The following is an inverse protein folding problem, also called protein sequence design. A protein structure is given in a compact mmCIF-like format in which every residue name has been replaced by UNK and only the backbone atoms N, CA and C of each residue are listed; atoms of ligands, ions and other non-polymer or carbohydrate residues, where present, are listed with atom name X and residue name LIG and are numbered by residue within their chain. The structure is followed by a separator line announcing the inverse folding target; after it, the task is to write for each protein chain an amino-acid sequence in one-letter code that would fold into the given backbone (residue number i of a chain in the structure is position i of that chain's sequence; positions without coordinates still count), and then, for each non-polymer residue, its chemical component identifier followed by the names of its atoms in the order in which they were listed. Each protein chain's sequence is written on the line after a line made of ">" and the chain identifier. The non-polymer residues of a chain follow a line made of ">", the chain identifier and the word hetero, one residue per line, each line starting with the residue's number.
data_IF_690589987551
#
_entry.id   IF_690589987551
#
_cell.length_a   1.000
_cell.length_b   1.000
_cell.length_c   1.000
_cell.angle_alpha   90.00
_cell.angle_beta   90.00
_cell.angle_gamma   90.00
#
_symmetry.space_group_name_H-M   'P 1'
#
loop_
_entity.id
_entity.type
_entity.pdbx_description
1 polymer ?
#
# COMPACT_ATOMS: atom_id res chain seq x y z
N UNK A 1 -9.95 -38.49 22.50
CA UNK A 1 -8.65 -37.79 22.29
C UNK A 1 -9.06 -37.03 21.13
N UNK A 2 -9.15 -35.82 20.35
CA UNK A 2 -9.02 -35.18 19.04
C UNK A 2 -7.25 -34.80 19.08
N UNK A 3 -6.75 -36.01 18.05
CA UNK A 3 -5.27 -34.94 17.97
C UNK A 3 -5.73 -34.20 16.70
N UNK A 4 -5.61 -33.09 17.31
CA UNK A 4 -6.12 -31.56 16.08
C UNK A 4 -5.05 -31.35 15.31
N UNK A 5 -5.14 -32.46 14.27
CA UNK A 5 -3.69 -32.18 13.08
C UNK A 5 -3.86 -30.79 13.03
N UNK A 6 -2.83 -29.83 13.10
CA UNK A 6 -2.52 -28.82 12.72
C UNK A 6 -2.17 -29.13 10.87
N UNK A 7 -2.87 -29.05 10.39
CA UNK A 7 -2.24 -29.53 8.42
C UNK A 7 -1.51 -28.57 7.96
N UNK A 8 -0.55 -28.48 7.18
CA UNK A 8 0.41 -27.36 7.03
C UNK A 8 0.52 -27.53 5.24
N UNK A 9 -0.24 -26.15 4.34
CA UNK A 9 -0.19 -26.18 3.18
C UNK A 9 0.92 -25.65 2.72
N UNK A 10 1.81 -25.99 1.62
CA UNK A 10 2.78 -25.06 0.70
C UNK A 10 2.99 -23.75 0.96
N UNK A 11 3.33 -22.77 0.77
CA UNK A 11 3.43 -21.49 0.44
C UNK A 11 2.81 -21.54 -0.99
N UNK A 12 3.29 -22.13 -1.59
CA UNK A 12 3.24 -21.76 -2.98
C UNK A 12 1.83 -22.51 -3.70
N UNK A 13 1.55 -23.42 -3.16
CA UNK A 13 -0.31 -24.06 -2.96
C UNK A 13 -1.11 -22.96 -2.15
N UNK A 14 -0.83 -22.13 -1.30
CA UNK A 14 -1.20 -21.54 -0.89
C UNK A 14 -2.05 -20.26 -1.91
N UNK A 15 -0.46 -20.00 -2.15
CA UNK A 15 -0.76 -19.03 -3.60
C UNK A 15 -1.67 -19.02 -4.69
N UNK A 16 -1.29 -20.26 -5.61
CA UNK A 16 -1.92 -21.06 -6.27
C UNK A 16 -3.33 -21.14 -5.97
N UNK A 17 -3.87 -21.68 -4.64
CA UNK A 17 -5.40 -21.70 -4.56
C UNK A 17 -5.78 -20.14 -4.54
N UNK A 18 -4.92 -19.09 -3.76
CA UNK A 18 -5.74 -17.71 -4.42
C UNK A 18 -5.70 -17.49 -5.81
N UNK A 19 -4.47 -17.46 -6.56
CA UNK A 19 -4.28 -16.74 -8.18
C UNK A 19 -5.59 -17.93 -8.93
N UNK A 20 -5.34 -19.21 -8.65
CA UNK A 20 -6.33 -19.76 -9.72
C UNK A 20 -7.73 -20.18 -9.26
N UNK A 21 -8.14 -20.39 -8.19
CA UNK A 21 -9.27 -20.23 -8.26
C UNK A 21 -10.13 -19.20 -7.27
N UNK A 22 -9.56 -17.96 -6.81
CA UNK A 22 -10.11 -17.36 -6.42
C UNK A 22 -9.77 -15.67 -6.85
N UNK A 23 -8.67 -16.26 -8.22
CA UNK A 23 -8.33 -14.89 -9.18
C UNK A 23 -7.80 -13.19 -8.46
N UNK A 24 -6.95 -13.96 -7.34
CA UNK A 24 -6.16 -13.06 -6.69
C UNK A 24 -5.53 -12.13 -8.00
N UNK A 25 -5.17 -11.17 -7.45
CA UNK A 25 -4.31 -10.16 -8.79
C UNK A 25 -3.59 -9.38 -7.86
N UNK A 26 -2.77 -9.60 -6.98
CA UNK A 26 -1.86 -9.41 -6.36
C UNK A 26 -1.76 -10.08 -4.93
N UNK A 27 -0.80 -10.70 -4.85
CA UNK A 27 -0.53 -11.36 -3.02
C UNK A 27 1.23 -10.92 -2.47
N UNK A 28 0.92 -10.85 -1.28
CA UNK A 28 1.81 -9.82 -0.58
C UNK A 28 1.79 -10.11 0.81
N UNK A 29 3.14 -10.34 1.59
CA UNK A 29 3.63 -10.26 2.67
C UNK A 29 4.68 -9.27 3.04
N UNK A 30 3.90 -8.96 4.75
CA UNK A 30 4.77 -7.91 4.73
C UNK A 30 6.21 -8.30 5.72
N UNK A 31 7.68 -7.44 5.34
CA UNK A 31 8.79 -8.06 5.72
C UNK A 31 8.78 -8.42 7.12
N UNK A 32 8.46 -7.97 7.99
CA UNK A 32 8.54 -7.59 9.40
C UNK A 32 7.58 -9.20 9.56
N UNK A 33 6.57 -9.49 9.18
CA UNK A 33 5.87 -10.52 9.84
C UNK A 33 6.45 -12.07 9.36
N UNK A 34 7.16 -11.73 7.67
CA UNK A 34 8.12 -12.56 7.17
C UNK A 34 9.25 -12.87 8.01
N UNK A 35 9.88 -12.16 8.29
CA UNK A 35 10.91 -12.09 9.44
C UNK A 35 11.06 -12.72 10.67
N UNK A 36 9.61 -12.40 11.50
CA UNK A 36 8.94 -12.93 12.62
C UNK A 36 8.45 -14.25 12.62
N UNK A 37 8.43 -14.94 11.75
CA UNK A 37 8.24 -16.06 11.28
C UNK A 37 6.74 -16.34 11.57
N UNK A 38 6.17 -15.44 11.40
CA UNK A 38 4.15 -15.68 11.76
C UNK A 38 3.54 -14.31 10.50
N UNK A 39 4.06 -14.90 9.08
CA UNK A 39 3.53 -14.00 8.12
C UNK A 39 2.12 -13.95 8.04
N UNK A 40 1.83 -12.59 7.51
CA UNK A 40 0.37 -12.38 7.68
C UNK A 40 0.59 -11.74 5.98
N UNK A 41 -0.34 -12.38 5.16
CA UNK A 41 -0.40 -12.64 3.75
C UNK A 41 -1.51 -11.83 3.61
N UNK A 42 -1.34 -10.63 2.62
CA UNK A 42 -1.86 -9.60 2.10
C UNK A 42 -2.83 -10.16 0.16
N UNK A 43 -3.90 -10.26 0.66
CA UNK A 43 -3.95 -10.52 -1.21
C UNK A 43 -5.45 -9.99 -1.76
N UNK A 44 -5.20 -9.29 -2.81
CA UNK A 44 -6.55 -9.11 -3.10
C UNK A 44 -6.86 -9.60 -4.59
N UNK A 45 -9.02 -9.64 -4.39
CA UNK A 45 -9.44 -10.03 -5.36
C UNK A 45 -10.34 -8.38 -6.21
N UNK A 46 -10.70 -8.48 -7.28
CA UNK A 46 -11.44 -7.90 -7.76
C UNK A 46 -12.47 -7.83 -7.53
N UNK A 47 -13.36 -6.77 -6.58
CA UNK A 47 -14.96 -6.84 -6.33
C UNK A 47 -15.70 -7.20 -7.23
N UNK A 48 -15.27 -6.94 -8.54
CA UNK A 48 -16.00 -7.51 -10.13
C UNK A 48 -16.56 -8.74 -10.53
N UNK A 49 -15.24 -9.67 -9.66
CA UNK A 49 -15.47 -10.49 -9.90
C UNK A 49 -16.09 -11.84 -9.30
N UNK A 50 -16.05 -11.79 -7.91
CA UNK A 50 -17.10 -12.10 -6.98
C UNK A 50 -16.96 -10.95 -5.78
N UNK A 51 -18.68 -11.52 -4.66
CA UNK A 51 -19.07 -11.03 -3.26
C UNK A 51 -18.01 -11.01 -2.55
N UNK A 52 -17.49 -9.96 -1.88
CA UNK A 52 -16.54 -10.50 -0.30
C UNK A 52 -16.67 -11.42 0.73
N UNK A 53 -18.35 -11.62 0.87
CA UNK A 53 -18.90 -12.71 2.22
C UNK A 53 -18.73 -14.13 1.82
N UNK A 54 -18.64 -14.38 0.09
CA UNK A 54 -18.35 -15.42 -0.43
C UNK A 54 -17.29 -15.89 -0.54
N UNK A 55 -16.13 -14.86 -0.88
CA UNK A 55 -14.88 -15.07 -1.33
C UNK A 55 -14.00 -15.54 0.00
N UNK A 56 -14.57 -14.70 0.95
CA UNK A 56 -14.06 -15.44 2.37
C UNK A 56 -14.34 -16.70 3.20
N UNK A 57 -16.02 -17.17 2.97
CA UNK A 57 -16.54 -18.37 3.37
C UNK A 57 -15.67 -19.61 2.25
N UNK A 58 -15.69 -19.10 1.22
CA UNK A 58 -14.53 -20.26 0.03
C UNK A 58 -13.83 -20.59 0.70
N UNK A 59 -12.71 -19.74 0.50
CA UNK A 59 -11.33 -19.61 1.37
C UNK A 59 -11.24 -20.37 2.56
N UNK A 60 -12.04 -20.02 3.58
CA UNK A 60 -12.42 -20.37 4.92
C UNK A 60 -12.40 -22.03 5.11
N UNK A 61 -13.29 -22.54 3.74
CA UNK A 61 -13.84 -23.71 3.96
C UNK A 61 -12.82 -25.11 3.27
N UNK A 62 -11.92 -24.04 1.86
CA UNK A 62 -10.87 -24.41 1.19
C UNK A 62 -9.50 -24.96 2.56
N UNK A 63 -9.48 -24.38 3.18
CA UNK A 63 -8.42 -24.00 4.16
C UNK A 63 -9.00 -24.73 6.06
N UNK A 64 -9.95 -25.24 5.62
CA UNK A 64 -10.37 -25.93 7.03
C UNK A 64 -9.36 -26.90 7.66
N UNK A 65 -9.06 -26.74 8.61
CA UNK A 65 -8.27 -27.57 9.60
C UNK A 65 -6.28 -27.06 8.54
N UNK A 66 -6.01 -25.82 7.98
CA UNK A 66 -4.96 -25.48 7.97
C UNK A 66 -4.39 -24.05 8.80
N UNK A 67 -3.56 -24.74 9.60
CA UNK A 67 -3.18 -23.78 10.66
C UNK A 67 -1.42 -22.97 10.45
N UNK A 68 -0.90 -23.89 9.43
CA UNK A 68 0.41 -23.42 9.31
C UNK A 68 0.69 -23.18 7.20
N UNK A 69 1.48 -22.25 7.37
CA UNK A 69 2.33 -22.50 5.91
C UNK A 69 3.61 -23.02 5.65
N UNK A 70 3.83 -23.73 5.01
CA UNK A 70 5.05 -24.48 5.00
C UNK A 70 6.36 -23.15 3.63
N UNK A 71 7.42 -23.13 3.84
CA UNK A 71 8.06 -22.11 3.58
C UNK A 71 9.34 -23.12 3.30
N UNK A 72 9.79 -24.74 2.21
CA UNK A 72 11.40 -24.88 2.65
C UNK A 72 10.91 -25.56 3.56
N UNK A 73 11.95 -25.63 5.06
CA UNK A 73 11.47 -26.54 5.64
C UNK A 73 11.37 -25.75 7.57
N UNK A 74 10.73 -24.63 7.21
CA UNK A 74 10.19 -23.59 7.75
C UNK A 74 8.31 -24.06 8.22
N UNK A 75 7.69 -24.69 9.34
CA UNK A 75 6.19 -24.68 9.24
C UNK A 75 5.98 -23.16 10.26
N UNK A 76 5.65 -22.50 9.72
CA UNK A 76 5.15 -20.82 9.85
C UNK A 76 3.40 -20.97 10.19
N UNK A 77 3.32 -19.90 11.76
CA UNK A 77 1.96 -20.00 11.75
C UNK A 77 1.13 -18.94 10.76
N UNK A 78 0.24 -18.42 9.84
CA UNK A 78 -0.39 -17.58 9.47
C UNK A 78 -1.23 -17.28 9.48
N UNK A 79 -1.74 -16.03 8.52
CA UNK A 79 -2.72 -15.15 8.51
C UNK A 79 -3.20 -14.47 7.19
N UNK A 80 -4.25 -14.23 6.73
CA UNK A 80 -4.91 -14.30 5.58
C UNK A 80 -5.29 -12.96 5.39
N UNK A 81 -5.45 -11.83 4.88
CA UNK A 81 -6.10 -10.40 4.73
C UNK A 81 -6.38 -10.03 3.53
N UNK A 82 -8.16 -10.10 3.21
CA UNK A 82 -8.18 -9.71 1.89
C UNK A 82 -7.86 -8.13 1.95
N UNK A 83 -7.02 -7.77 0.97
CA UNK A 83 -6.96 -5.76 1.36
C UNK A 83 -8.08 -5.39 0.02
N UNK A 84 -8.08 -4.41 0.36
CA UNK A 84 -9.07 -3.55 -0.54
C UNK A 84 -7.79 -2.80 -1.69
N UNK A 85 -8.25 -2.65 -2.81
CA UNK A 85 -7.38 -1.50 -3.77
C UNK A 85 -6.53 -0.57 -3.05
N UNK A 86 -7.26 0.18 -2.19
CA UNK A 86 -6.85 1.13 -1.38
C UNK A 86 -6.19 1.32 0.04
N UNK A 87 -5.89 -0.17 0.30
CA UNK A 87 -5.62 -0.67 2.11
C UNK A 87 -4.29 -1.57 1.55
N UNK A 88 -3.21 -1.06 0.73
CA UNK A 88 -1.76 -2.09 0.93
C UNK A 88 -0.99 -1.22 2.20
N UNK A 89 -0.56 -1.42 3.21
CA UNK A 89 0.01 -0.96 4.62
C UNK A 89 0.74 -1.54 4.44
N UNK A 90 2.60 -0.73 4.49
CA UNK A 90 3.51 -1.51 4.45
C UNK A 90 4.60 -0.65 3.40
N UNK A 91 5.43 0.00 4.44
CA UNK A 91 6.95 0.56 3.45
C UNK A 91 7.63 -0.46 2.81
N UNK A 92 7.47 -2.04 3.52
CA UNK A 92 8.31 -3.13 3.79
C UNK A 92 7.61 -4.23 3.37
N UNK A 93 7.06 -4.03 2.01
CA UNK A 93 6.33 -5.55 1.79
C UNK A 93 7.16 -6.14 0.72
N UNK A 94 6.87 -7.87 0.78
CA UNK A 94 7.54 -8.76 0.00
C UNK A 94 6.56 -9.55 -0.93
N UNK A 95 6.40 -8.55 -2.37
CA UNK A 95 5.39 -8.90 -3.27
C UNK A 95 5.66 -10.87 -3.45
N UNK A 96 4.54 -11.36 -3.73
CA UNK A 96 4.79 -13.20 -3.99
C UNK A 96 4.15 -13.03 -4.88
N UNK A 97 3.26 -12.12 -5.24
CA UNK A 97 2.49 -12.43 -6.85
C UNK A 97 1.94 -11.24 -7.44
N UNK A 98 2.21 -10.81 -8.70
CA UNK A 98 1.49 -9.32 -9.19
C UNK A 98 1.11 -9.59 -10.82
N UNK A 99 0.10 -9.46 -10.78
CA UNK A 99 -0.72 -9.08 -12.34
C UNK A 99 -0.22 -7.40 -12.75
N UNK A 100 0.26 -7.27 -14.51
CA UNK A 100 0.14 -6.58 -14.60
C UNK A 100 -0.51 -4.94 -14.47
N UNK A 101 -0.06 -3.80 -13.76
CA UNK A 101 -0.27 -2.93 -13.24
C UNK A 101 0.09 -1.57 -13.37
N UNK A 102 -1.20 -0.43 -13.39
CA UNK A 102 0.09 0.95 -13.92
C UNK A 102 0.81 1.25 -12.52
N UNK A 103 2.25 1.40 -12.73
CA UNK A 103 2.80 1.37 -11.41
C UNK A 103 3.45 0.69 -10.85
N UNK A 104 3.58 -1.07 -11.53
CA UNK A 104 3.91 -2.34 -11.33
C UNK A 104 3.98 -3.20 -12.02
N UNK A 105 5.69 -3.71 -11.33
CA UNK A 105 5.91 -4.68 -12.63
C UNK A 105 5.44 -6.07 -12.30
N UNK A 106 4.91 -6.93 -13.18
CA UNK A 106 4.63 -8.23 -12.92
C UNK A 106 5.75 -9.24 -11.77
N UNK A 107 5.23 -9.85 -11.04
CA UNK A 107 5.62 -10.62 -10.26
C UNK A 107 5.32 -11.86 -10.11
N UNK A 108 6.54 -13.18 -10.99
CA UNK A 108 5.87 -14.56 -10.97
C UNK A 108 5.62 -15.25 -9.21
N UNK A 109 4.94 -16.01 -9.10
CA UNK A 109 4.84 -16.69 -7.81
C UNK A 109 6.33 -16.92 -7.50
N UNK A 110 7.05 -17.82 -8.52
CA UNK A 110 8.49 -18.48 -8.31
C UNK A 110 9.32 -17.48 -7.45
N UNK A 111 9.24 -16.25 -8.38
CA UNK A 111 10.47 -14.70 -7.97
C UNK A 111 10.07 -14.53 -6.51
N UNK A 112 8.48 -14.17 -6.46
CA UNK A 112 8.31 -13.63 -5.12
C UNK A 112 8.22 -14.19 -3.85
N UNK A 113 8.00 -15.75 -4.20
CA UNK A 113 8.62 -16.87 -3.16
C UNK A 113 10.14 -17.07 -2.85
N UNK A 114 10.97 -16.90 -4.02
CA UNK A 114 12.42 -16.95 -3.55
C UNK A 114 12.97 -15.65 -2.67
N UNK A 115 11.62 -14.64 -3.10
CA UNK A 115 12.73 -13.25 -2.25
C UNK A 115 11.94 -13.85 -0.29
N UNK A 116 10.98 -14.14 -0.47
CA UNK A 116 10.39 -14.72 1.02
C UNK A 116 11.39 -15.73 1.59
N UNK A 117 11.57 -16.74 1.09
CA UNK A 117 12.73 -17.29 1.37
C UNK A 117 14.09 -16.90 1.83
N UNK A 118 14.07 -15.81 1.01
CA UNK A 118 16.07 -14.93 1.91
C UNK A 118 15.30 -14.47 2.87
N UNK A 119 14.30 -13.74 2.88
CA UNK A 119 13.52 -13.21 4.35
C UNK A 119 13.56 -13.77 5.48
N UNK A 120 12.71 -14.82 5.46
CA UNK A 120 12.89 -15.95 6.26
C UNK A 120 14.71 -16.75 6.73
N UNK A 121 15.19 -16.66 6.02
CA UNK A 121 16.57 -16.89 6.23
C UNK A 121 17.02 -16.33 6.97
N UNK A 122 16.86 -14.77 6.75
CA UNK A 122 17.53 -13.69 7.61
C UNK A 122 18.45 -13.67 7.17
N UNK A 123 18.86 -13.11 5.79
CA UNK A 123 19.33 -12.28 5.03
C UNK A 123 19.29 -11.16 5.21
N UNK A 124 17.93 -10.89 5.24
CA UNK A 124 17.48 -9.23 5.62
C UNK A 124 17.14 -8.84 7.17
N UNK A 125 17.58 -8.42 7.79
CA UNK A 125 17.00 -7.72 9.22
C UNK A 125 16.08 -6.52 8.65
N UNK A 126 14.86 -6.88 9.11
CA UNK A 126 13.93 -6.39 9.29
C UNK A 126 13.80 -4.86 9.94
N UNK A 127 13.79 -3.29 9.38
CA UNK A 127 14.24 -2.65 9.70
C UNK A 127 13.32 -2.17 11.20
N UNK A 128 13.88 -1.25 11.87
CA UNK A 128 13.14 -1.02 13.67
C UNK A 128 11.84 0.11 12.65
N UNK A 129 10.49 -0.30 13.90
CA UNK A 129 9.57 1.00 13.51
C UNK A 129 10.28 2.52 14.02
N UNK A 130 9.78 2.89 12.93
CA UNK A 130 10.73 4.15 13.14
C UNK A 130 10.09 5.62 14.23
N UNK A 131 10.85 6.17 14.58
CA UNK A 131 10.13 7.04 14.87
C UNK A 131 10.62 8.24 14.67
N UNK A 132 11.40 8.98 13.41
CA UNK A 132 11.45 9.55 12.83
C UNK A 132 10.51 10.27 11.99
N UNK A 133 11.01 11.90 11.82
CA UNK A 133 10.55 12.52 11.13
C UNK A 133 10.77 13.12 9.66
N UNK A 134 10.17 12.95 8.91
CA UNK A 134 11.35 13.71 7.16
C UNK A 134 9.66 15.19 6.44
N UNK A 135 11.03 15.97 6.25
CA UNK A 135 10.22 16.90 5.26
C UNK A 135 9.18 16.65 4.37
N UNK A 136 8.08 17.06 3.89
CA UNK A 136 6.87 16.76 3.34
C UNK A 136 7.88 16.28 1.53
N UNK A 137 8.30 17.84 1.06
CA UNK A 137 9.01 17.78 -0.20
C UNK A 137 10.28 16.60 -0.38
N UNK A 138 10.96 16.35 0.85
CA UNK A 138 11.91 14.98 0.19
C UNK A 138 11.02 13.76 0.55
N UNK A 139 10.14 13.19 1.14
CA UNK A 139 9.10 12.26 1.28
C UNK A 139 8.99 12.37 0.01
N UNK A 140 8.13 13.24 -1.18
CA UNK A 140 7.18 13.16 -2.15
C UNK A 140 8.65 12.82 -3.07
N UNK A 141 10.18 13.40 -3.12
CA UNK A 141 11.13 13.19 -4.07
C UNK A 141 11.63 12.01 -3.21
N UNK A 142 11.35 11.04 -2.36
CA UNK A 142 12.05 10.06 -2.31
C UNK A 142 10.86 9.01 -3.13
N UNK A 143 9.71 9.02 -2.77
CA UNK A 143 8.51 8.13 -3.34
C UNK A 143 8.50 8.41 -4.58
N UNK A 144 8.89 9.61 -5.81
CA UNK A 144 8.77 9.61 -7.16
C UNK A 144 10.58 8.77 -7.53
N UNK A 145 11.73 9.17 -7.10
CA UNK A 145 12.80 8.51 -7.02
C UNK A 145 12.62 6.46 -6.70
N UNK A 146 11.79 5.68 -6.34
CA UNK A 146 11.33 4.82 -5.73
C UNK A 146 10.22 4.24 -6.88
N UNK A 147 9.99 5.87 -7.99
CA UNK A 147 9.36 5.10 -10.02
C UNK A 147 8.05 5.43 -8.69
N UNK A 148 7.02 5.92 -8.05
CA UNK A 148 5.96 6.58 -7.79
C UNK A 148 5.40 6.96 -8.87
N UNK A 149 4.14 6.21 -9.82
CA UNK A 149 3.80 7.42 -11.00
C UNK A 149 2.70 8.21 -10.37
N UNK A 150 2.42 8.33 -9.11
CA UNK A 150 1.64 9.72 -8.73
C UNK A 150 1.99 9.89 -6.91
N UNK A 151 1.89 10.80 -6.45
CA UNK A 151 1.34 10.66 -5.16
C UNK A 151 0.76 11.72 -4.46
N UNK A 152 -0.41 11.39 -4.09
CA UNK A 152 -1.66 12.00 -3.73
C UNK A 152 -2.24 12.49 -2.04
N UNK A 153 -2.41 13.17 -1.80
CA UNK A 153 -2.40 13.91 -0.02
C UNK A 153 -4.11 13.67 0.07
N UNK A 154 -4.92 12.92 0.79
CA UNK A 154 -5.65 13.11 1.02
C UNK A 154 -6.18 14.52 1.80
N UNK A 155 -7.20 15.42 1.47
CA UNK A 155 -7.49 16.17 2.49
C UNK A 155 -8.39 16.06 3.41
N UNK A 156 -9.32 15.08 3.51
CA UNK A 156 -10.00 15.05 4.95
C UNK A 156 -9.52 14.64 5.97
N UNK A 157 -8.19 13.93 5.81
CA UNK A 157 -7.26 13.36 6.84
C UNK A 157 -6.49 14.10 7.56
N UNK A 158 -6.19 15.68 6.45
CA UNK A 158 -5.65 16.78 7.25
C UNK A 158 -6.55 17.73 8.02
N UNK A 159 -7.82 17.82 7.09
CA UNK A 159 -8.47 18.75 7.67
C UNK A 159 -9.39 17.97 9.01
N UNK A 160 -9.54 16.82 9.55
CA UNK A 160 -10.28 16.56 10.64
C UNK A 160 -9.23 15.64 11.83
N UNK A 161 -7.92 15.44 11.15
CA UNK A 161 -7.01 14.87 12.19
C UNK A 161 -5.66 15.55 12.08
N UNK A 162 -5.31 16.18 11.28
CA UNK A 162 -3.80 16.89 11.16
C UNK A 162 -2.67 15.88 11.18
N UNK A 163 -3.46 15.17 9.88
CA UNK A 163 -2.65 14.16 9.68
C UNK A 163 -2.43 14.03 7.96
N UNK A 164 -1.00 14.16 7.81
CA UNK A 164 -0.89 13.62 6.25
C UNK A 164 -1.00 12.48 5.88
N UNK A 165 -2.19 12.11 4.90
CA UNK A 165 -1.92 10.80 4.76
C UNK A 165 -1.75 10.98 2.80
N UNK A 166 -1.10 10.16 2.82
CA UNK A 166 -0.51 9.97 1.29
C UNK A 166 -1.02 8.93 0.57
N UNK A 167 -1.87 8.71 -0.40
CA UNK A 167 -2.34 7.60 -1.52
C UNK A 167 -1.44 7.40 -2.53
N UNK A 168 -0.52 6.30 -3.25
CA UNK A 168 0.39 6.06 -3.75
C UNK A 168 -0.12 5.36 -4.58
N UNK A 169 -0.28 4.89 -5.84
CA UNK A 169 -0.49 3.86 -6.87
C UNK A 169 0.98 3.22 -6.93
N UNK A 170 0.67 1.55 -6.55
CA UNK A 170 1.19 0.95 -6.32
C UNK A 170 2.78 1.70 -6.98
N UNK A 171 4.02 0.72 -6.01
CA UNK A 171 5.23 1.27 -6.92
C UNK A 171 5.71 0.04 -7.23
N UNK A 172 6.75 -0.17 -8.11
CA UNK A 172 7.17 -1.62 -8.71
C UNK A 172 7.72 -1.77 -6.84
N UNK A 173 7.38 -3.13 -7.04
CA UNK A 173 8.46 -3.72 -5.43
C UNK A 173 9.77 -4.15 -5.81
N UNK A 174 10.66 -3.74 -5.75
CA UNK A 174 12.03 -4.04 -6.21
C UNK A 174 12.74 -4.50 -4.80
N UNK A 175 12.24 -4.86 -4.06
CA UNK A 175 12.78 -5.59 -3.12
C UNK A 175 13.49 -3.91 -2.10
N UNK A 176 13.15 -3.11 -2.41
CA UNK A 176 13.92 -1.57 -1.50
C UNK A 176 13.00 -1.46 -0.85
N UNK A 177 13.03 -0.85 0.25
CA UNK A 177 12.37 0.76 1.09
C UNK A 177 11.48 1.36 -0.13
N UNK A 178 10.39 1.45 -0.02
CA UNK A 178 10.03 2.68 -1.14
C UNK A 178 10.03 3.83 -0.80
N UNK A 179 10.45 4.05 0.58
CA UNK A 179 10.77 5.47 1.21
C UNK A 179 11.22 4.78 2.50
N UNK A 180 11.85 5.68 3.13
CA UNK A 180 12.06 5.58 4.55
C UNK A 180 10.58 5.35 5.49
N UNK A 181 10.62 4.96 6.49
CA UNK A 181 9.62 4.65 7.51
C UNK A 181 9.43 5.73 8.09
N UNK A 182 8.78 6.07 8.43
CA UNK A 182 8.51 8.29 8.75
C UNK A 182 7.41 7.85 9.79
N UNK A 183 7.27 8.09 10.90
CA UNK A 183 6.15 8.48 11.74
C UNK A 183 5.27 9.45 11.59
N UNK A 184 6.11 10.56 11.39
CA UNK A 184 5.73 12.03 10.72
C UNK A 184 6.23 12.92 9.89
N UNK A 185 5.70 13.48 9.32
CA UNK A 185 5.48 14.61 8.43
C UNK A 185 5.96 16.09 8.56
N UNK A 186 7.02 16.98 8.86
CA UNK A 186 7.17 17.96 8.50
C UNK A 186 6.75 19.06 7.55
N UNK A 187 6.23 20.55 7.79
CA UNK A 187 5.75 21.35 6.62
C UNK A 187 5.89 22.50 7.25
N UNK A 188 6.14 23.53 6.57
CA UNK A 188 6.70 24.83 7.28
C UNK A 188 6.66 24.69 8.69
N UNK A 189 7.61 24.01 9.06
CA UNK A 189 7.34 23.70 10.60
C UNK A 189 7.12 23.59 11.35
N UNK A 190 5.78 23.15 11.25
CA UNK A 190 4.64 21.96 11.58
C UNK A 190 4.87 20.78 11.49
N UNK A 191 4.30 19.96 12.61
CA UNK A 191 4.50 18.51 12.48
C UNK A 191 3.62 17.86 12.07
N UNK A 192 3.15 16.88 11.22
CA UNK A 192 2.00 16.48 10.94
C UNK A 192 2.30 14.68 12.07
N UNK A 193 0.97 13.98 11.92
CA UNK A 193 1.05 11.98 11.52
C UNK A 193 1.25 12.33 10.31
N UNK A 194 1.91 10.84 10.00
CA UNK A 194 2.06 10.22 9.24
C UNK A 194 1.22 8.84 8.99
N UNK A 195 0.47 8.99 7.84
CA UNK A 195 -0.32 7.71 6.98
C UNK A 195 0.09 7.39 5.36
N UNK A 196 0.31 6.19 4.67
CA UNK A 196 1.19 6.06 3.97
C UNK A 196 -0.03 4.73 3.26
N UNK A 197 -0.30 5.26 2.19
CA UNK A 197 -1.54 4.50 1.67
C UNK A 197 -0.96 3.93 -0.15
N UNK A 198 0.12 2.45 -0.12
CA UNK A 198 0.35 2.53 -1.27
C UNK A 198 -1.66 1.43 -1.67
N UNK A 199 -1.32 1.60 -3.13
CA UNK A 199 -3.10 1.42 -3.83
C UNK A 199 -2.52 0.35 -5.32
N UNK A 200 -3.67 -0.27 -5.09
CA UNK A 200 -3.49 -1.07 -6.42
C UNK A 200 -4.39 -0.35 -8.00
N UNK A 201 -4.83 0.42 -7.31
CA UNK A 201 -5.80 2.02 -8.37
C UNK A 201 -4.65 2.75 -8.88
N UNK A 202 -4.64 2.99 -10.38
CA UNK A 202 -3.55 4.01 -11.09
C UNK A 202 -4.13 5.45 -10.25
N UNK A 203 -3.33 6.80 -10.33
CA UNK A 203 -4.22 7.45 -10.15
C UNK A 203 -5.70 7.73 -10.16
N UNK A 204 -6.25 8.65 -9.78
CA UNK A 204 -8.39 8.94 -10.41
C UNK A 204 -8.31 9.95 -10.76
N UNK A 205 -9.11 10.28 -11.56
CA UNK A 205 -9.15 11.65 -12.38
C UNK A 205 -9.42 12.59 -10.88
N UNK A 206 -8.36 13.75 -10.64
CA UNK A 206 -8.64 14.72 -9.56
C UNK A 206 -9.26 15.33 -9.34
N UNK A 207 -10.84 15.19 -9.35
CA UNK A 207 -12.01 15.79 -9.18
C UNK A 207 -12.19 15.56 -7.69
N UNK A 208 -11.82 14.71 -7.09
CA UNK A 208 -12.08 14.47 -5.56
C UNK A 208 -11.11 14.85 -4.44
N UNK A 209 -11.52 15.09 -3.19
CA UNK A 209 -10.70 15.60 -1.95
C UNK A 209 -9.51 14.96 -1.77
N UNK A 210 -8.49 15.51 -2.93
CA UNK A 210 -6.88 14.77 -2.85
C UNK A 210 -6.07 16.02 -3.54
N UNK A 211 -5.23 16.37 -3.30
CA UNK A 211 -3.95 17.35 -4.32
C UNK A 211 -3.12 16.59 -4.36
N UNK A 212 -2.85 16.63 -5.61
CA UNK A 212 -1.50 15.88 -6.37
C UNK A 212 0.27 16.17 -5.76
N UNK A 213 0.89 15.88 -5.39
CA UNK A 213 1.98 16.54 -4.95
C UNK A 213 2.81 15.90 -5.86
N UNK A 214 3.03 14.60 -6.93
CA UNK A 214 3.72 14.23 -7.83
C UNK A 214 2.45 13.60 -9.20
N UNK A 215 3.42 13.80 -10.20
CA UNK A 215 2.74 13.37 -11.06
C UNK A 215 3.68 12.99 -12.19
N UNK A 216 4.23 11.75 -12.66
CA UNK A 216 5.52 11.56 -13.19
C UNK A 216 4.92 11.78 -15.18
N UNK A 217 3.54 11.94 -15.44
CA UNK A 217 3.03 11.47 -16.68
C UNK A 217 2.47 10.92 -17.25
N UNK A 218 1.42 11.10 -18.48
CA UNK A 218 0.72 9.93 -18.95
C UNK A 218 -0.01 9.26 -18.58
N UNK A 219 -0.09 8.88 -17.15
CA UNK A 219 -0.68 8.10 -16.09
C UNK A 219 -1.73 8.29 -16.49
N UNK A 220 -2.89 7.29 -17.19
CA UNK A 220 -4.01 7.57 -17.59
C UNK A 220 -4.53 8.98 -18.13
N UNK A 221 -3.51 9.37 -18.94
CA UNK A 221 -3.66 10.59 -20.04
C UNK A 221 -3.58 12.14 -18.61
N UNK A 222 -3.16 11.98 -17.55
CA UNK A 222 -3.01 12.79 -16.90
C UNK A 222 -1.88 14.08 -17.19
N UNK A 223 -1.47 14.91 -17.03
CA UNK A 223 -0.14 15.98 -17.52
C UNK A 223 0.65 15.56 -16.19
N UNK A 224 1.69 15.29 -16.69
CA UNK A 224 2.83 15.54 -15.65
C UNK A 224 2.76 16.75 -14.51
N UNK A 225 3.14 16.41 -13.33
CA UNK A 225 3.63 17.87 -12.19
C UNK A 225 4.80 16.99 -11.41
N UNK A 226 5.26 18.57 -11.36
CA UNK A 226 6.96 18.24 -10.61
C UNK A 226 6.57 18.04 -9.27
N UNK A 227 7.27 17.81 -8.20
CA UNK A 227 7.33 17.95 -6.82
C UNK A 227 7.14 19.09 -6.16
N UNK A 228 8.08 19.98 -6.86
CA UNK A 228 7.83 21.66 -6.23
C UNK A 228 6.61 22.04 -6.99
N UNK A 229 5.77 21.66 -7.73
CA UNK A 229 4.18 22.39 -8.17
C UNK A 229 3.78 22.04 -7.31
N UNK A 230 3.83 20.16 -6.29
CA UNK A 230 2.61 19.51 -6.10
C UNK A 230 2.96 20.06 -4.80
N UNK A 231 4.17 20.55 -4.41
CA UNK A 231 4.23 21.18 -2.63
C UNK A 231 3.74 22.15 -2.89
N UNK A 232 3.85 23.42 -3.77
CA UNK A 232 3.09 24.60 -3.88
C UNK A 232 1.37 24.32 -3.52
N UNK A 233 0.83 23.26 -4.63
CA UNK A 233 -0.54 22.84 -4.30
C UNK A 233 -0.86 22.54 -3.03
N UNK A 234 0.37 21.58 -1.92
CA UNK A 234 -0.11 21.74 -0.78
C UNK A 234 -0.11 22.74 0.43
N UNK A 235 0.85 23.74 0.00
CA UNK A 235 0.82 25.42 0.79
C UNK A 235 -0.45 25.93 0.31
N UNK A 236 -1.22 26.02 -0.76
CA UNK A 236 -2.44 26.45 -1.11
C UNK A 236 -3.40 25.45 -0.13
N UNK A 237 -3.49 24.72 -0.25
CA UNK A 237 -4.42 23.47 1.15
C UNK A 237 -4.37 23.92 2.22
N UNK A 238 -2.89 24.20 2.90
CA UNK A 238 -2.43 24.34 3.92
C UNK A 238 -3.23 25.39 4.49
N UNK A 239 -2.82 26.37 3.66
CA UNK A 239 -3.40 28.13 3.89
C UNK A 239 -5.33 27.85 4.08
N UNK A 240 -5.51 27.53 3.05
CA UNK A 240 -7.38 27.14 2.76
C UNK A 240 -7.83 26.50 4.65
N UNK A 241 -7.16 25.96 4.78
CA UNK A 241 -7.53 24.72 6.14
C UNK A 241 -7.26 25.73 7.06
N UNK A 242 -6.18 26.58 7.68
CA UNK A 242 -6.03 27.57 8.37
C UNK A 242 -6.81 28.52 8.76
N UNK A 243 -7.29 28.79 7.11
CA UNK A 243 -7.92 30.14 7.17
C UNK A 243 -10.09 29.85 6.97
N UNK A 244 -10.12 28.51 7.57
CA UNK A 244 -11.31 28.24 7.37
C UNK A 244 -12.07 27.45 8.91
N UNK A 245 -12.83 28.12 9.41
CA UNK A 245 -13.74 27.66 10.54
C UNK A 245 -14.53 25.81 11.04
N UNK A 246 -14.68 25.85 9.61
CA UNK A 246 -15.04 24.18 9.53
C UNK A 246 -14.75 23.51 8.08
N UNK A 247 -15.14 21.76 8.50
CA UNK A 247 -15.30 20.92 7.11
C UNK A 247 -16.12 21.73 5.96
N UNK A 248 -17.08 21.81 5.85
CA UNK A 248 -17.74 22.22 4.77
C UNK A 248 -16.98 23.45 3.67
N UNK A 249 -16.99 24.62 4.80
CA UNK A 249 -16.16 25.36 4.01
C UNK A 249 -14.43 25.35 3.23
N UNK A 250 -14.02 24.33 4.12
CA UNK A 250 -13.27 23.97 3.18
C UNK A 250 -12.95 22.71 1.97
N UNK A 251 -13.82 22.25 2.28
CA UNK A 251 -14.14 21.47 1.22
C UNK A 251 -15.01 22.11 -0.03
N UNK A 252 -15.52 23.23 0.15
CA UNK A 252 -16.11 24.06 -0.84
C UNK A 252 -14.93 24.95 -1.45
N UNK A 253 -14.11 25.68 -1.02
CA UNK A 253 -13.06 26.74 -1.38
C UNK A 253 -11.83 25.23 -2.20
N UNK A 254 -11.47 24.14 -1.32
CA UNK A 254 -10.61 23.21 -2.03
C UNK A 254 -11.08 22.86 -3.72
N UNK A 255 -11.94 23.06 -3.86
CA UNK A 255 -13.18 22.85 -4.92
C UNK A 255 -12.04 23.56 -6.44
N UNK A 256 -11.18 24.76 -5.47
CA UNK A 256 -11.07 25.90 -6.67
C UNK A 256 -9.47 25.37 -6.59
N UNK A 257 -9.17 24.83 -5.90
CA UNK A 257 -7.48 24.77 -5.77
C UNK A 257 -7.42 23.64 -6.55
N UNK A 258 -7.78 22.11 -6.23
CA UNK A 258 -7.66 21.31 -6.90
C UNK A 258 -7.45 21.23 -8.52
N UNK A 259 -6.80 20.57 -9.52
CA UNK A 259 -7.02 20.94 -10.48
C UNK A 259 -8.25 20.09 -11.16
N UNK A 260 -9.29 20.76 -11.99
CA UNK A 260 -10.10 19.73 -12.35
C UNK A 260 -9.66 19.38 -13.59
N UNK A 261 -10.04 18.36 -14.74
CA UNK A 261 -9.33 17.79 -15.79
C UNK A 261 -9.51 19.13 -16.71
N UNK A 262 -8.49 18.81 -17.48
CA UNK A 262 -8.16 19.64 -18.85
C UNK A 262 -9.03 19.02 -19.41
#
# INVERSE_FOLDING_TARGET
>A
MSNDINDTIDLQSLCDLLVEDHQATYIAATEQTLANQSPVLLFHVPASTRPLPELHEDIANELEGVDGVRLDNHELSFSLRHVLHSDVHAFRRIPLYSASQPGMDDVSLEEGIEQARKVVAGEFDPDPLTSESIELPTLVEELADAGAAAVELRNESLIQSGTIDLRIPMIPAKGYPIAGPYESVTFDGQTYDFRFNCVLEGPGGYGTMRTPLYIDGSTRGLSGLSVDEGVALFEDVQSIIEETDSLSEANEKLRDVVPTRG
#
